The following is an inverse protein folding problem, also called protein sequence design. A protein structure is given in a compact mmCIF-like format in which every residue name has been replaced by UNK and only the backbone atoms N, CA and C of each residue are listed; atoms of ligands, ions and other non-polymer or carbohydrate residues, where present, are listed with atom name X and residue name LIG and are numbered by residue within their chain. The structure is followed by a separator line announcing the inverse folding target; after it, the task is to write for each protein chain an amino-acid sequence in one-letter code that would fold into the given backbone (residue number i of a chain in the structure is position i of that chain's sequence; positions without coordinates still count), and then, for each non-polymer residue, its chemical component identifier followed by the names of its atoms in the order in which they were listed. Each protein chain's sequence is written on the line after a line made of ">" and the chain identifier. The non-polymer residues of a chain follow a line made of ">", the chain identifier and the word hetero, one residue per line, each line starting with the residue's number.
data_IF_215118027376
#
_entry.id   IF_215118027376
#
_cell.length_a   1.000
_cell.length_b   1.000
_cell.length_c   1.000
_cell.angle_alpha   90.00
_cell.angle_beta   90.00
_cell.angle_gamma   90.00
#
_symmetry.space_group_name_H-M   'P 1'
#
loop_
_entity.id
_entity.type
_entity.pdbx_description
1 polymer ?
#
# COMPACT_ATOMS: atom_id res chain seq x y z
N UNK A 1 8.66 -9.16 25.71
CA UNK A 1 8.93 -9.03 24.72
C UNK A 1 9.43 -8.04 24.17
N UNK A 2 11.11 -8.04 23.11
CA UNK A 2 11.32 -6.74 22.71
C UNK A 2 10.47 -7.42 20.96
N UNK A 3 10.43 -5.88 20.47
CA UNK A 3 9.76 -6.10 19.18
C UNK A 3 10.62 -5.45 18.32
N UNK A 4 11.38 -5.47 17.07
CA UNK A 4 12.03 -4.98 16.13
C UNK A 4 11.19 -4.56 14.97
N UNK A 5 12.02 -3.14 14.29
CA UNK A 5 11.27 -3.17 12.88
C UNK A 5 12.68 -3.71 12.39
N UNK A 6 12.37 -4.51 11.39
CA UNK A 6 13.67 -5.49 10.49
C UNK A 6 13.71 -5.11 9.29
N UNK A 7 12.33 -4.23 8.43
CA UNK A 7 12.06 -3.97 7.07
C UNK A 7 11.58 -2.54 7.51
N UNK A 8 11.62 -1.70 6.26
CA UNK A 8 10.57 -0.25 5.64
C UNK A 8 11.32 -0.35 4.65
N UNK A 9 9.63 0.12 4.28
CA UNK A 9 9.81 0.62 2.64
C UNK A 9 8.94 1.94 2.88
N UNK A 10 8.46 2.57 1.80
CA UNK A 10 8.00 4.17 1.40
C UNK A 10 8.37 4.52 -0.21
N UNK A 11 6.87 4.90 -0.48
CA UNK A 11 6.31 5.36 -1.29
C UNK A 11 5.77 6.98 -1.16
N UNK A 12 6.11 7.68 -1.68
CA UNK A 12 5.14 9.20 -1.09
C UNK A 12 6.02 10.30 -2.51
N UNK A 13 5.08 11.53 -2.12
CA UNK A 13 5.82 12.61 -3.07
C UNK A 13 6.94 12.97 -2.95
N UNK A 14 7.81 12.98 -1.84
CA UNK A 14 9.20 12.96 -1.68
C UNK A 14 10.33 11.68 -2.34
N UNK A 15 9.60 10.66 -2.69
CA UNK A 15 10.52 9.67 -3.06
C UNK A 15 9.30 8.12 -3.21
N UNK A 16 10.01 7.63 -4.31
CA UNK A 16 9.52 5.95 -4.53
C UNK A 16 10.29 4.83 -4.01
N UNK A 17 10.67 5.34 -3.04
CA UNK A 17 11.53 4.73 -2.06
C UNK A 17 12.08 5.50 -0.33
N UNK A 18 12.37 4.54 0.48
CA UNK A 18 13.18 5.07 1.62
C UNK A 18 14.37 6.24 1.24
N UNK A 19 15.43 5.63 0.25
CA UNK A 19 16.66 6.44 0.05
C UNK A 19 16.23 7.54 -0.40
N UNK A 20 15.29 7.68 -1.77
CA UNK A 20 14.58 8.79 -2.12
C UNK A 20 14.20 10.02 -1.10
N UNK A 21 13.12 9.60 -0.60
CA UNK A 21 12.96 10.16 0.79
C UNK A 21 13.35 10.81 1.66
N UNK A 22 14.63 10.02 1.95
CA UNK A 22 15.50 10.45 2.99
C UNK A 22 16.04 11.70 2.52
N UNK A 23 16.27 11.74 0.97
CA UNK A 23 17.34 12.50 0.26
C UNK A 23 16.61 13.65 0.20
N UNK A 24 15.04 14.18 0.26
CA UNK A 24 14.80 15.22 0.24
C UNK A 24 14.15 15.19 1.24
N UNK A 25 14.04 14.73 2.19
CA UNK A 25 14.11 15.46 3.43
C UNK A 25 15.14 15.83 4.22
N UNK A 26 16.52 15.30 4.11
CA UNK A 26 17.69 15.95 4.21
C UNK A 26 17.96 17.26 3.24
N UNK A 27 17.69 17.28 2.39
CA UNK A 27 17.62 18.32 1.11
C UNK A 27 16.90 19.96 1.53
N UNK A 28 15.72 19.47 2.60
CA UNK A 28 14.88 20.96 3.05
C UNK A 28 13.85 20.97 1.89
N UNK A 29 13.84 20.54 0.58
CA UNK A 29 13.10 20.75 -0.49
C UNK A 29 12.00 20.38 -0.34
N UNK A 30 10.81 20.85 -0.84
CA UNK A 30 9.45 20.25 -0.23
C UNK A 30 8.97 19.78 -2.06
N UNK A 31 8.92 18.64 -1.49
CA UNK A 31 8.06 18.04 -3.31
C UNK A 31 6.49 18.39 -3.48
N UNK A 32 6.34 19.80 -2.84
CA UNK A 32 4.88 19.76 -3.63
C UNK A 32 4.72 20.94 -4.72
N UNK A 33 3.82 21.00 -5.33
CA UNK A 33 3.95 20.91 -6.50
C UNK A 33 2.88 21.31 -7.09
N UNK A 34 2.17 21.95 -8.21
CA UNK A 34 0.53 22.00 -8.64
C UNK A 34 0.31 20.52 -9.12
N UNK A 35 -1.08 20.78 -9.02
CA UNK A 35 -1.56 19.09 -9.33
C UNK A 35 -1.56 19.02 -10.72
N UNK A 36 -1.05 17.60 -11.30
CA UNK A 36 -0.15 17.11 -12.54
C UNK A 36 -1.44 16.06 -13.09
N UNK A 37 -1.74 15.01 -12.26
CA UNK A 37 -2.68 13.96 -12.19
C UNK A 37 -3.82 13.85 -12.27
N UNK A 38 -4.55 15.04 -11.66
CA UNK A 38 -5.96 15.30 -11.64
C UNK A 38 -6.55 17.01 -12.46
N UNK A 39 -7.59 17.08 -12.73
CA UNK A 39 -7.77 18.62 -12.92
C UNK A 39 -8.54 19.10 -12.02
N UNK A 40 -8.21 20.24 -11.78
CA UNK A 40 -8.51 21.44 -10.51
C UNK A 40 -9.09 22.64 -10.96
N UNK A 41 -9.70 23.75 -9.97
CA UNK A 41 -9.63 24.53 -10.79
C UNK A 41 -8.89 25.13 -9.21
N UNK A 42 -8.46 24.43 -8.57
CA UNK A 42 -8.09 25.41 -7.25
C UNK A 42 -6.66 25.27 -7.01
N UNK A 43 -5.44 26.17 -6.99
CA UNK A 43 -4.70 26.20 -7.01
C UNK A 43 -3.85 26.41 -5.53
N UNK A 44 -3.64 25.24 -5.52
CA UNK A 44 -2.93 24.66 -3.84
C UNK A 44 -1.98 23.91 -4.50
N UNK A 45 -0.90 23.45 -3.69
CA UNK A 45 0.06 23.12 -3.89
C UNK A 45 -0.12 21.36 -3.22
N UNK A 46 -0.14 20.02 -3.85
CA UNK A 46 -0.18 18.61 -3.76
C UNK A 46 0.80 17.91 -3.83
N UNK A 47 0.99 17.11 -2.99
CA UNK A 47 2.32 15.91 -2.79
C UNK A 47 1.75 14.81 -4.11
N UNK A 48 2.38 14.75 -5.19
CA UNK A 48 2.09 13.44 -5.98
C UNK A 48 2.98 12.57 -6.05
N UNK A 49 2.74 11.36 -5.75
CA UNK A 49 3.55 9.93 -6.01
C UNK A 49 3.87 10.28 -8.26
N UNK A 50 5.25 10.44 -8.13
CA UNK A 50 5.67 10.27 -9.86
C UNK A 50 5.57 9.54 -10.57
N UNK A 51 5.37 8.25 -9.96
CA UNK A 51 5.03 7.00 -10.55
C UNK A 51 3.33 7.13 -11.45
N UNK A 52 3.26 6.32 -12.24
CA UNK A 52 1.89 5.92 -13.33
C UNK A 52 1.46 4.86 -12.83
N UNK A 53 0.33 4.46 -12.82
CA UNK A 53 -0.62 3.22 -12.78
C UNK A 53 0.11 2.22 -13.28
N UNK A 54 0.72 2.41 -14.76
CA UNK A 54 1.24 1.93 -15.73
C UNK A 54 2.53 1.23 -15.08
N UNK A 55 3.19 2.23 -14.68
CA UNK A 55 5.18 1.71 -14.13
C UNK A 55 5.36 1.13 -13.38
N UNK A 56 3.83 1.49 -12.23
CA UNK A 56 3.59 0.72 -10.88
C UNK A 56 3.14 -0.77 -11.37
N UNK A 57 2.19 -1.38 -12.47
CA UNK A 57 1.56 -2.29 -12.45
C UNK A 57 3.13 -3.00 -13.18
N UNK A 58 3.58 -1.94 -14.23
CA UNK A 58 5.22 -2.58 -14.96
C UNK A 58 6.14 -3.58 -13.91
N UNK A 59 6.42 -2.97 -13.15
CA UNK A 59 7.27 -2.92 -11.71
C UNK A 59 7.20 -3.73 -11.15
N UNK A 60 5.64 -4.19 -10.77
CA UNK A 60 4.95 -5.03 -9.84
C UNK A 60 4.74 -6.38 -10.48
N UNK A 61 4.85 -6.08 -11.71
CA UNK A 61 4.35 -7.79 -13.10
C UNK A 61 2.46 -7.69 -12.61
N UNK A 62 1.78 -7.10 -12.60
CA UNK A 62 0.98 -6.91 -12.27
C UNK A 62 0.00 -7.21 -13.65
N UNK A 63 -0.46 -7.65 -14.33
CA UNK A 63 -1.81 -7.11 -15.09
C UNK A 63 -3.53 -7.23 -14.66
N UNK A 64 -4.54 -6.73 -15.30
CA UNK A 64 -5.48 -6.39 -14.89
C UNK A 64 -5.78 -5.48 -13.71
N UNK A 65 -6.78 -4.99 -13.44
CA UNK A 65 -7.50 -4.28 -12.15
C UNK A 65 -7.35 -4.36 -10.94
N UNK A 66 -6.35 -3.07 -10.32
CA UNK A 66 -5.89 -3.74 -9.38
C UNK A 66 -5.49 -1.71 -8.98
N UNK A 67 -6.25 -1.14 -7.70
CA UNK A 67 -6.42 0.05 -7.14
C UNK A 67 -4.94 0.54 -7.13
N UNK A 68 -4.76 2.15 -6.98
CA UNK A 68 -4.04 2.76 -7.18
C UNK A 68 -3.28 2.42 -5.77
N UNK A 69 -3.71 2.59 -4.47
CA UNK A 69 -3.73 2.32 -3.08
C UNK A 69 -2.87 1.13 -2.74
N UNK A 70 -3.93 0.19 -3.81
CA UNK A 70 -2.62 -1.52 -3.76
C UNK A 70 -1.36 -1.47 -4.21
N UNK A 71 -1.48 -0.53 -5.08
CA UNK A 71 -0.02 -0.38 -6.26
C UNK A 71 0.54 0.39 -5.36
N UNK A 72 0.94 1.21 -5.09
CA UNK A 72 1.35 2.00 -3.67
C UNK A 72 1.90 0.90 -2.62
N UNK A 73 1.18 0.43 -1.92
CA UNK A 73 1.03 -0.28 -0.86
C UNK A 73 2.31 -1.36 -1.01
N UNK A 74 1.63 -2.39 -2.32
CA UNK A 74 2.44 -3.12 -2.62
C UNK A 74 3.84 -2.79 -3.12
N UNK A 75 4.53 -1.66 -3.55
CA UNK A 75 5.60 -1.05 -3.74
C UNK A 75 5.94 -0.95 -2.33
N UNK A 76 5.77 -0.41 -1.68
CA UNK A 76 6.12 -0.46 -0.39
C UNK A 76 6.56 -2.11 0.53
N UNK A 77 5.58 -2.69 0.07
CA UNK A 77 5.66 -3.82 1.18
C UNK A 77 6.88 -4.53 0.48
N UNK A 78 7.12 -4.25 -0.77
CA UNK A 78 8.34 -5.28 -1.91
C UNK A 78 9.48 -4.74 -0.90
N UNK A 79 9.20 -3.45 -0.79
CA UNK A 79 10.94 -2.69 -0.20
C UNK A 79 11.27 -3.17 1.04
N UNK A 80 10.28 -3.20 1.76
CA UNK A 80 10.43 -3.64 2.94
C UNK A 80 11.07 -4.88 2.88
N UNK A 81 9.83 -5.70 2.53
CA UNK A 81 10.07 -7.57 2.35
C UNK A 81 12.02 -7.44 2.10
N UNK A 82 12.27 -7.03 1.09
CA UNK A 82 13.85 -6.74 0.57
C UNK A 82 14.59 -6.35 1.41
N UNK A 83 14.55 -5.04 2.44
CA UNK A 83 15.02 -4.96 3.41
C UNK A 83 15.09 -5.86 4.48
N UNK A 84 14.49 -6.36 4.95
CA UNK A 84 13.81 -7.39 6.08
C UNK A 84 15.09 -8.68 5.62
N UNK A 85 15.19 -8.90 4.46
CA UNK A 85 15.83 -10.45 3.88
C UNK A 85 17.12 -10.01 4.02
N UNK A 86 17.51 -8.55 3.82
CA UNK A 86 18.69 -8.09 3.75
C UNK A 86 19.82 -8.38 5.02
N UNK A 87 18.59 -7.76 5.53
CA UNK A 87 19.26 -7.99 7.07
C UNK A 87 19.11 -9.11 8.05
N UNK A 88 18.36 -9.93 7.50
CA UNK A 88 17.51 -10.80 8.55
C UNK A 88 18.21 -12.25 8.06
N UNK A 89 18.65 -12.23 6.93
CA UNK A 89 18.46 -13.71 6.11
C UNK A 89 17.39 -14.90 6.37
N UNK A 90 16.10 -14.52 6.87
CA UNK A 90 15.13 -15.32 7.21
C UNK A 90 15.02 -15.69 6.14
N UNK A 91 14.72 -17.38 5.95
CA UNK A 91 14.15 -17.66 5.07
C UNK A 91 13.53 -19.35 5.17
N UNK A 92 13.20 -19.00 6.88
CA UNK A 92 12.18 -20.00 7.48
C UNK A 92 10.63 -19.72 7.21
N UNK A 93 9.48 -20.74 6.46
CA UNK A 93 8.24 -20.53 6.87
C UNK A 93 7.63 -20.08 8.62
N UNK A 94 7.36 -18.77 8.29
CA UNK A 94 6.67 -17.92 9.51
C UNK A 94 5.60 -17.76 9.41
N UNK A 95 4.74 -17.27 10.77
CA UNK A 95 3.20 -17.06 10.40
C UNK A 95 3.28 -15.39 10.28
N UNK A 96 2.48 -14.87 9.43
CA UNK A 96 2.46 -13.84 9.03
C UNK A 96 1.49 -12.81 8.89
N UNK A 97 1.18 -11.55 10.33
CA UNK A 97 -0.16 -11.03 10.22
C UNK A 97 0.31 -9.93 8.98
N UNK A 98 -0.89 -9.55 8.19
CA UNK A 98 -0.58 -8.07 7.48
C UNK A 98 -1.90 -7.41 7.65
N UNK A 99 -1.47 -6.16 8.26
CA UNK A 99 -2.30 -5.09 8.78
C UNK A 99 -2.09 -4.04 7.76
N UNK A 100 -3.04 -3.47 7.20
CA UNK A 100 -3.09 -2.11 6.27
C UNK A 100 -3.85 -1.11 6.65
N UNK A 101 -3.31 -0.13 7.22
CA UNK A 101 -4.46 1.43 7.24
C UNK A 101 -4.22 2.12 6.33
N UNK A 102 -5.64 1.82 5.89
CA UNK A 102 -6.61 2.86 4.56
C UNK A 102 -8.00 3.44 5.19
N UNK A 103 -7.98 4.68 4.55
CA UNK A 103 -9.56 5.11 4.64
C UNK A 103 -10.12 5.21 3.27
N UNK A 104 -9.35 5.44 2.28
CA UNK A 104 -9.80 5.38 0.85
C UNK A 104 -10.52 4.33 0.31
N UNK A 105 -9.61 2.87 0.66
CA UNK A 105 -9.76 1.85 -0.27
C UNK A 105 -9.15 2.27 -1.94
N UNK A 106 -10.31 1.39 -2.65
CA UNK A 106 -10.01 1.76 -4.32
C UNK A 106 -10.78 2.43 -4.71
N UNK A 107 -11.33 3.80 -4.01
CA UNK A 107 -12.17 4.95 -4.95
C UNK A 107 -11.76 5.12 -5.98
N UNK A 108 -10.51 5.43 -6.05
CA UNK A 108 -10.32 5.47 -7.86
C UNK A 108 -10.73 4.68 -8.44
N UNK A 109 -10.89 3.16 -8.40
CA UNK A 109 -11.61 2.52 -9.81
C UNK A 109 -13.06 3.08 -9.78
N UNK A 110 -13.50 3.36 -8.46
CA UNK A 110 -14.87 3.69 -8.22
C UNK A 110 -15.63 4.80 -8.69
N UNK A 111 -14.15 5.90 -9.24
CA UNK A 111 -14.51 7.14 -9.49
C UNK A 111 -14.56 7.07 -11.14
N UNK A 112 -13.13 6.06 -11.44
CA UNK A 112 -13.00 6.00 -12.82
C UNK A 112 -14.16 4.94 -13.56
N UNK A 113 -14.77 4.20 -12.98
CA UNK A 113 -16.10 3.42 -13.49
C UNK A 113 -17.23 4.84 -13.44
N UNK A 114 -17.53 5.22 -12.50
CA UNK A 114 -18.60 6.34 -12.89
C UNK A 114 -18.64 7.16 -13.64
N UNK A 115 -17.13 7.57 -13.91
CA UNK A 115 -16.49 9.15 -15.05
C UNK A 115 -17.27 7.99 -16.62
N UNK A 116 -16.58 7.03 -16.65
CA UNK A 116 -16.85 6.58 -18.08
C UNK A 116 -18.39 6.07 -18.47
N UNK A 117 -19.10 5.36 -17.05
CA UNK A 117 -20.42 4.84 -17.06
C UNK A 117 -21.54 5.57 -16.68
N UNK A 118 -21.45 6.65 -16.55
CA UNK A 118 -22.26 7.60 -15.45
C UNK A 118 -23.96 7.72 -16.60
N UNK A 119 -23.52 7.26 -17.69
CA UNK A 119 -25.05 7.78 -18.73
C UNK A 119 -25.14 5.78 -19.41
N UNK A 120 -24.21 5.04 -19.05
CA UNK A 120 -24.85 3.45 -18.69
C UNK A 120 -24.18 2.71 -18.12
N UNK A 121 -24.63 2.31 -17.20
CA UNK A 121 -23.75 1.88 -16.30
C UNK A 121 -23.74 0.40 -16.82
N UNK A 122 -24.60 0.23 -17.39
CA UNK A 122 -25.04 -1.77 -17.73
C UNK A 122 -24.02 -2.36 -19.00
N UNK A 123 -23.03 -0.90 -19.43
CA UNK A 123 -21.99 -1.62 -19.83
C UNK A 123 -20.69 -1.44 -19.30
N UNK A 124 -20.68 -0.96 -18.48
CA UNK A 124 -19.46 -0.99 -17.19
C UNK A 124 -18.71 -2.04 -16.81
N UNK A 125 -17.42 -2.06 -16.40
CA UNK A 125 -16.70 -3.54 -15.88
C UNK A 125 -16.92 -3.48 -14.07
N UNK A 126 -17.93 -3.98 -13.65
CA UNK A 126 -18.23 -3.82 -12.45
C UNK A 126 -17.15 -4.65 -11.24
N UNK A 127 -16.44 -4.93 -12.30
CA UNK A 127 -15.06 -5.93 -11.09
C UNK A 127 -14.38 -4.51 -10.42
N UNK A 128 -14.28 -3.26 -11.29
CA UNK A 128 -13.67 -2.11 -11.03
C UNK A 128 -14.37 -2.17 -9.61
N UNK A 129 -15.67 -2.16 -8.87
CA UNK A 129 -16.12 -2.09 -8.04
C UNK A 129 -15.73 -2.39 -7.02
N UNK A 130 -15.15 -4.21 -7.33
CA UNK A 130 -14.72 -4.43 -5.95
C UNK A 130 -14.03 -4.56 -4.86
N UNK A 131 -13.02 -3.52 -5.41
CA UNK A 131 -12.16 -2.77 -4.99
C UNK A 131 -12.47 -1.56 -4.08
N UNK A 132 -13.65 -1.27 -3.91
CA UNK A 132 -14.00 0.12 -3.20
C UNK A 132 -13.60 0.77 -1.69
N UNK A 133 -13.98 -1.66 -1.42
CA UNK A 133 -14.08 -1.40 0.27
C UNK A 133 -12.55 -1.61 0.09
N UNK A 134 -12.08 -0.71 1.55
CA UNK A 134 -10.76 -0.62 2.11
C UNK A 134 -10.19 -1.75 2.51
N UNK A 135 -10.91 -3.20 2.93
CA UNK A 135 -10.71 -4.42 3.08
C UNK A 135 -10.14 -5.27 2.07
N UNK A 136 -11.15 -5.43 0.98
CA UNK A 136 -10.62 -5.89 -0.70
C UNK A 136 -9.45 -5.09 -1.07
N UNK A 137 -8.44 -3.73 -0.54
CA UNK A 137 -7.72 -3.80 -1.20
C UNK A 137 -6.90 -4.48 -0.58
N UNK A 138 -6.66 -4.70 1.14
CA UNK A 138 -5.77 -5.20 1.90
C UNK A 138 -5.60 -6.89 1.29
N UNK A 139 -7.09 -7.60 0.84
CA UNK A 139 -6.63 -8.83 0.59
C UNK A 139 -6.21 -8.82 -0.58
N UNK A 140 -6.38 -8.03 -1.83
CA UNK A 140 -5.76 -7.93 -3.33
C UNK A 140 -4.12 -7.87 -2.93
N UNK A 141 -3.82 -6.98 -2.00
CA UNK A 141 -2.44 -7.10 -1.92
C UNK A 141 -1.81 -8.49 -1.19
N UNK A 142 -2.44 -9.34 -0.27
CA UNK A 142 -2.20 -10.40 0.39
C UNK A 142 -2.50 -11.23 -0.51
N UNK A 143 -3.30 -11.39 -1.81
CA UNK A 143 -3.15 -12.65 -2.28
C UNK A 143 -1.98 -12.70 -3.50
N UNK A 144 -1.60 -11.43 -4.06
CA UNK A 144 -0.82 -10.71 -4.74
C UNK A 144 0.69 -11.53 -4.08
N UNK A 145 0.68 -11.07 -2.74
CA UNK A 145 2.59 -11.23 -2.26
C UNK A 145 2.46 -12.91 -1.82
N UNK A 146 1.41 -13.76 -1.69
CA UNK A 146 1.08 -14.85 -1.39
C UNK A 146 1.48 -15.69 -2.97
N UNK A 147 0.44 -15.51 -4.25
CA UNK A 147 0.55 -15.90 -5.02
C UNK A 147 2.03 -15.67 -6.07
N UNK A 148 3.09 -15.04 -5.68
CA UNK A 148 4.68 -14.72 -6.32
C UNK A 148 5.38 -14.87 -5.17
N UNK A 149 4.87 -15.78 -4.14
CA UNK A 149 5.69 -16.16 -2.88
C UNK A 149 6.74 -14.94 -2.20
N UNK A 150 6.30 -13.67 -2.09
CA UNK A 150 6.74 -13.17 -1.37
C UNK A 150 6.95 -13.08 0.22
N UNK A 151 5.57 -13.79 0.34
CA UNK A 151 5.24 -14.08 1.78
C UNK A 151 5.08 -15.49 1.66
N UNK A 152 4.99 -16.50 3.17
CA UNK A 152 4.36 -17.66 3.38
C UNK A 152 2.86 -16.85 3.44
N UNK A 153 1.67 -18.15 3.63
CA UNK A 153 0.46 -18.20 4.33
C UNK A 153 0.38 -16.78 5.12
N UNK A 154 -0.66 -16.33 5.05
CA UNK A 154 -0.84 -15.40 5.96
C UNK A 154 -2.11 -15.74 7.65
N UNK A 155 -1.49 -15.52 8.38
CA UNK A 155 -2.41 -16.22 9.56
C UNK A 155 -3.12 -14.79 10.30
N UNK A 156 -3.23 -14.15 10.02
CA UNK A 156 -3.87 -12.83 10.59
C UNK A 156 -4.05 -11.62 9.35
N UNK A 157 -5.05 -11.34 8.67
CA UNK A 157 -5.14 -10.21 7.74
C UNK A 157 -6.42 -9.18 8.16
N UNK A 158 -6.07 -7.86 7.74
CA UNK A 158 -6.83 -7.28 8.48
C UNK A 158 -6.98 -5.70 7.68
N UNK A 159 -7.83 -4.84 8.03
CA UNK A 159 -7.49 -3.42 7.26
C UNK A 159 -8.36 -2.62 8.57
N UNK A 160 -7.53 -1.38 8.94
CA UNK A 160 -7.64 -0.39 10.16
C UNK A 160 -7.83 1.04 9.30
N UNK A 161 -9.75 1.37 9.61
CA UNK A 161 -9.44 2.62 8.76
C UNK A 161 -9.84 3.53 10.08
N UNK A 162 -8.95 4.33 10.52
CA UNK A 162 -8.86 4.89 11.72
C UNK A 162 -8.47 6.60 11.05
N UNK A 163 -9.06 6.89 10.00
CA UNK A 163 -8.48 8.29 9.19
C UNK A 163 -6.81 8.46 9.39
N UNK A 164 -6.23 8.86 9.58
CA UNK A 164 -5.10 9.72 9.94
C UNK A 164 -4.40 9.21 10.69
N UNK A 165 -4.77 8.16 11.81
CA UNK A 165 -4.17 7.27 13.00
C UNK A 165 -4.21 5.68 12.21
N UNK A 166 -4.57 5.42 11.09
CA UNK A 166 -4.84 4.11 10.90
C UNK A 166 -3.20 3.66 10.96
N UNK A 167 -2.28 3.95 10.13
CA UNK A 167 -1.10 3.76 10.15
C UNK A 167 -0.56 3.50 11.21
N UNK A 168 -0.97 4.32 12.74
CA UNK A 168 -0.31 4.06 13.75
C UNK A 168 -1.04 2.70 14.52
N UNK A 169 -2.15 2.31 13.85
CA UNK A 169 -2.97 1.95 14.96
C UNK A 169 -2.67 0.20 14.15
N UNK A 170 -2.18 0.63 13.41
CA UNK A 170 -1.94 -0.63 12.31
C UNK A 170 -0.31 -1.18 12.82
N UNK A 171 0.35 -0.46 13.52
CA UNK A 171 1.74 -0.58 14.22
C UNK A 171 1.16 -1.35 15.35
N UNK A 172 0.61 -0.57 16.23
CA UNK A 172 0.30 -0.84 17.50
C UNK A 172 -0.37 -2.47 17.31
N UNK A 173 -1.30 -2.93 16.35
CA UNK A 173 -2.32 -4.18 15.80
C UNK A 173 -1.21 -5.35 16.05
N UNK A 174 -0.66 -5.02 15.34
CA UNK A 174 0.93 -5.82 14.87
C UNK A 174 2.11 -6.24 16.04
N UNK A 175 2.07 -5.06 16.59
CA UNK A 175 3.17 -5.25 17.95
C UNK A 175 2.15 -6.72 18.98
N UNK A 176 0.97 -6.04 18.91
CA UNK A 176 0.20 -6.82 19.86
C UNK A 176 -0.41 -8.40 20.19
N UNK A 177 -0.10 -8.68 18.46
CA UNK A 177 -0.04 -9.68 17.81
C UNK A 177 0.93 -10.96 18.05
N UNK A 178 2.35 -9.85 17.81
CA UNK A 178 3.46 -10.46 17.93
C UNK A 178 3.69 -10.73 19.65
N UNK A 179 3.30 -9.42 20.14
CA UNK A 179 3.51 -9.91 21.82
C UNK A 179 3.14 -11.16 22.08
N UNK A 180 1.09 -11.43 22.13
CA UNK A 180 0.54 -12.80 22.40
C UNK A 180 1.04 -14.08 21.56
N UNK A 181 2.14 -14.21 20.49
CA UNK A 181 2.63 -15.26 19.88
C UNK A 181 1.59 -15.28 18.86
N UNK A 182 0.47 -15.18 18.36
CA UNK A 182 0.07 -14.96 17.19
C UNK A 182 0.21 -15.16 16.11
N UNK A 183 1.37 -13.98 15.92
CA UNK A 183 2.19 -14.05 14.67
C UNK A 183 3.86 -14.23 15.27
N UNK A 184 5.00 -14.20 13.90
CA UNK A 184 6.24 -14.36 14.05
C UNK A 184 6.69 -13.40 13.71
N UNK A 185 6.01 -12.77 12.24
CA UNK A 185 6.24 -11.61 11.63
C UNK A 185 4.85 -10.46 11.53
N UNK A 186 4.65 -9.29 11.59
CA UNK A 186 3.85 -8.47 11.21
C UNK A 186 4.39 -7.38 10.34
N UNK A 187 3.59 -7.67 9.06
CA UNK A 187 3.50 -6.38 7.86
C UNK A 187 2.93 -5.52 7.99
N UNK A 188 2.89 -4.39 8.63
CA UNK A 188 2.16 -3.07 8.70
C UNK A 188 2.46 -1.28 7.95
N UNK A 189 1.02 -1.37 8.41
CA UNK A 189 1.72 0.20 7.31
C UNK A 189 0.03 0.84 6.55
N UNK A 190 0.63 2.10 6.56
CA UNK A 190 -0.64 2.85 5.87
C UNK A 190 -0.24 4.21 5.25
#
# INVERSE_FOLDING_TARGET
>A
MEIFVNGIGSVSAGGSNVREFAETVRSGKSPLHKPTRFRTKLEFPVGEVPLSDIDLKQELGIEGIMSRTALLGLKAVREALADFGARTGVNKPCRVAFISGTSVGGMDLSEEFWEHNRDNFAGGDVQMLKMHDPGAVTDAMVQYLEAEGYIGSTVFVNTVSTACSAAGNAIMLGAKLLRLGEADIAIVGG
#
